data_IF_732343588181
#
_entry.id   IF_732343588181
#
_cell.length_a   1.000
_cell.length_b   1.000
_cell.length_c   1.000
_cell.angle_alpha   90.00
_cell.angle_beta   90.00
_cell.angle_gamma   90.00
#
_symmetry.space_group_name_H-M   'P 1'
#
loop_
_entity.id
_entity.type
_entity.pdbx_description
1 polymer ?
#
# COMPACT_ATOMS: atom_id res chain seq x y z
N UNK A 1 0.12 20.65 0.96
CA UNK A 1 0.75 19.21 0.89
C UNK A 1 0.95 18.80 2.53
N UNK A 2 0.27 17.45 2.40
CA UNK A 2 0.32 16.97 3.81
C UNK A 2 1.78 15.84 3.33
N UNK A 3 2.14 15.58 4.86
CA UNK A 3 3.33 14.37 5.03
C UNK A 3 2.72 14.01 5.93
N UNK A 4 3.68 12.34 6.34
CA UNK A 4 3.26 11.53 6.95
C UNK A 4 3.66 10.66 6.97
N UNK A 5 3.81 9.83 7.95
CA UNK A 5 4.67 8.66 8.43
C UNK A 5 4.03 7.39 8.02
N UNK A 6 4.62 6.16 7.33
CA UNK A 6 4.21 5.13 7.27
C UNK A 6 3.98 4.69 8.68
N UNK A 7 3.20 4.17 9.28
CA UNK A 7 3.40 3.51 10.49
C UNK A 7 3.07 1.77 10.34
N UNK A 8 2.44 1.10 9.25
CA UNK A 8 2.47 0.21 9.55
C UNK A 8 2.34 -0.46 7.81
N UNK A 9 2.74 -1.83 8.08
CA UNK A 9 2.58 -2.64 6.41
C UNK A 9 1.75 -3.88 6.21
N UNK A 10 0.84 -3.72 5.95
CA UNK A 10 0.33 -5.54 5.85
C UNK A 10 1.64 -6.38 5.29
N UNK A 11 1.42 -7.60 5.87
CA UNK A 11 2.38 -9.01 5.61
C UNK A 11 1.63 -9.75 4.59
N UNK A 12 0.53 -9.63 4.56
CA UNK A 12 -0.46 -10.14 3.24
C UNK A 12 -0.57 -9.00 1.98
N UNK A 13 -0.43 -9.42 1.25
CA UNK A 13 -1.07 -9.23 -0.20
C UNK A 13 -2.74 -9.11 -0.40
N UNK A 14 -3.00 -7.73 -0.56
CA UNK A 14 -4.58 -7.35 -1.19
C UNK A 14 -5.02 -8.12 -2.12
N UNK A 15 -6.10 -9.10 -2.22
CA UNK A 15 -6.57 -10.01 -3.31
C UNK A 15 -7.47 -8.93 -4.02
N UNK A 16 -8.09 -8.49 -3.49
CA UNK A 16 -9.72 -7.71 -3.50
C UNK A 16 -9.34 -6.23 -3.55
N UNK A 17 -9.58 -5.52 -4.34
CA UNK A 17 -9.61 -3.62 -4.41
C UNK A 17 -11.23 -3.11 -3.37
N UNK A 18 -11.60 -2.30 -3.07
CA UNK A 18 -12.17 -1.65 -2.38
C UNK A 18 -12.54 -1.25 -3.88
N UNK A 19 -14.45 -0.96 -3.65
CA UNK A 19 -14.76 -0.83 -5.19
C UNK A 19 -14.35 0.95 -5.90
N UNK A 20 -13.76 1.92 -4.51
CA UNK A 20 -13.81 3.30 -4.48
C UNK A 20 -12.13 2.76 -5.56
N UNK A 21 -11.29 2.29 -5.09
CA UNK A 21 -9.89 1.84 -5.54
C UNK A 21 -10.08 1.30 -6.97
N UNK A 22 -10.47 0.52 -7.54
CA UNK A 22 -10.87 -0.17 -8.81
C UNK A 22 -11.19 0.56 -10.20
N UNK A 23 -10.24 -0.08 -11.28
CA UNK A 23 -10.30 0.72 -12.21
C UNK A 23 -11.90 0.30 -13.28
N UNK A 24 -12.67 -0.49 -12.27
CA UNK A 24 -13.80 -0.49 -13.15
C UNK A 24 -15.42 0.89 -12.67
N UNK A 25 -14.81 1.22 -11.75
CA UNK A 25 -15.14 2.31 -10.79
C UNK A 25 -14.27 3.95 -10.72
N UNK A 26 -13.54 3.85 -11.52
CA UNK A 26 -12.62 4.96 -12.01
C UNK A 26 -11.38 4.66 -11.00
N UNK A 27 -11.08 4.33 -10.50
CA UNK A 27 -10.08 4.48 -9.67
C UNK A 27 -8.78 3.82 -10.14
N UNK A 28 -7.54 3.96 -9.62
CA UNK A 28 -6.64 3.45 -10.46
C UNK A 28 -5.73 2.20 -10.05
N UNK A 29 -6.39 1.23 -9.46
CA UNK A 29 -6.09 -0.13 -9.66
C UNK A 29 -6.50 -1.11 -10.20
N UNK A 30 -5.33 -2.17 -11.36
CA UNK A 30 -6.08 -2.67 -11.91
C UNK A 30 -6.89 -3.96 -11.27
N UNK A 31 -7.62 -3.93 -12.29
CA UNK A 31 -9.25 -5.27 -11.08
C UNK A 31 -9.65 -5.62 -12.57
N UNK A 32 -9.85 -7.18 -11.94
CA UNK A 32 -11.00 -8.31 -13.13
C UNK A 32 -12.04 -8.30 -12.29
N UNK A 33 -13.11 -8.13 -12.80
CA UNK A 33 -14.11 -8.83 -11.95
C UNK A 33 -13.83 -10.74 -11.81
N UNK A 34 -14.68 -10.54 -10.65
CA UNK A 34 -14.47 -12.38 -10.47
C UNK A 34 -15.86 -12.68 -10.60
N UNK A 35 -16.43 -14.12 -10.91
CA UNK A 35 -17.90 -14.91 -11.22
C UNK A 35 -18.56 -14.22 -9.97
N UNK A 36 -18.64 -14.13 -8.99
CA UNK A 36 -19.01 -13.33 -7.87
C UNK A 36 -19.36 -11.87 -7.87
N UNK A 37 -18.61 -10.87 -8.47
CA UNK A 37 -18.95 -9.81 -9.03
C UNK A 37 -18.03 -9.12 -7.90
N UNK A 38 -17.08 -9.85 -7.68
CA UNK A 38 -15.55 -8.93 -7.06
C UNK A 38 -14.76 -8.71 -7.60
N UNK A 39 -14.43 -7.41 -7.27
CA UNK A 39 -13.06 -6.89 -8.28
C UNK A 39 -11.80 -7.53 -7.91
N UNK A 40 -11.36 -8.44 -8.34
CA UNK A 40 -10.08 -9.02 -8.02
C UNK A 40 -8.37 -8.20 -8.36
N UNK A 41 -7.47 -8.29 -7.63
CA UNK A 41 -6.67 -7.20 -8.21
C UNK A 41 -5.57 -8.31 -9.02
N UNK A 42 -5.21 -7.82 -10.76
CA UNK A 42 -4.67 -8.09 -11.10
C UNK A 42 -3.04 -8.26 -10.52
N UNK A 43 -2.36 -7.06 -10.24
CA UNK A 43 -1.44 -6.55 -9.42
C UNK A 43 -0.83 -7.07 -7.29
N UNK A 44 0.19 -7.40 -7.23
CA UNK A 44 0.38 -7.33 -6.15
C UNK A 44 0.22 -5.85 -5.11
N UNK A 45 -0.58 -5.70 -5.04
CA UNK A 45 -0.71 -4.45 -3.88
C UNK A 45 -0.82 -4.87 -2.36
N UNK A 46 -0.04 -4.23 -1.76
CA UNK A 46 0.17 -4.13 -0.20
C UNK A 46 -0.51 -2.56 0.33
N UNK A 47 -1.13 -2.99 1.35
CA UNK A 47 -1.95 -2.12 2.62
C UNK A 47 -1.33 -1.73 3.18
N UNK A 48 -0.75 0.03 3.28
CA UNK A 48 0.07 0.95 4.70
C UNK A 48 -1.10 1.56 4.89
N UNK A 49 -0.68 1.63 6.59
CA UNK A 49 -1.25 2.84 7.03
C UNK A 49 -0.50 3.78 7.38
N UNK A 50 -1.04 4.96 7.01
CA UNK A 50 -0.53 6.23 7.33
C UNK A 50 -0.87 7.34 8.20
N UNK A 51 0.25 7.79 9.03
CA UNK A 51 -0.27 8.59 10.11
C UNK A 51 0.02 9.99 9.34
N UNK A 52 -0.82 11.29 9.01
CA UNK A 52 -0.59 12.66 9.07
C UNK A 52 -0.50 13.50 9.74
N UNK A 53 0.52 14.09 9.63
CA UNK A 53 0.54 15.92 10.47
C UNK A 53 -0.42 16.96 9.64
N UNK A 54 -1.39 17.05 9.88
CA UNK A 54 -2.49 17.30 9.63
C UNK A 54 -3.92 17.46 10.24
N UNK A 55 -3.96 19.16 10.28
CA UNK A 55 -5.68 18.83 10.96
C UNK A 55 -6.69 18.21 10.10
N UNK A 56 -7.68 17.49 11.15
CA UNK A 56 -8.62 16.21 11.20
C UNK A 56 -9.49 17.18 10.22
N UNK A 57 -9.68 18.47 10.32
CA UNK A 57 -10.75 19.21 9.52
C UNK A 57 -10.77 19.56 8.06
N UNK A 58 -9.38 18.93 7.60
CA UNK A 58 -9.08 19.07 6.01
C UNK A 58 -9.39 17.59 5.59
N UNK A 59 -9.29 16.28 6.33
CA UNK A 59 -9.20 14.85 5.98
C UNK A 59 -10.76 14.02 6.13
N UNK A 60 -11.39 14.21 5.44
CA UNK A 60 -12.74 13.32 5.36
C UNK A 60 -12.53 12.32 5.01
N UNK A 61 -13.18 10.90 5.51
CA UNK A 61 -13.39 9.81 5.25
C UNK A 61 -13.95 9.45 4.04
N UNK A 62 -13.46 8.73 3.13
CA UNK A 62 -14.04 8.56 1.36
C UNK A 62 -12.80 9.11 0.81
N UNK A 63 -12.20 10.33 0.98
CA UNK A 63 -11.64 10.75 0.37
C UNK A 63 -10.27 9.87 -0.59
N UNK A 64 -9.97 10.52 -2.04
CA UNK A 64 -9.03 9.71 -2.79
C UNK A 64 -8.07 10.53 -2.92
N UNK A 65 -6.46 10.31 -3.35
CA UNK A 65 -5.84 10.91 -4.00
C UNK A 65 -4.93 9.89 -4.00
N UNK A 66 -3.04 10.66 -4.48
CA UNK A 66 -1.67 9.90 -4.78
C UNK A 66 -0.79 10.31 -4.34
N UNK A 67 -0.26 9.77 -3.41
CA UNK A 67 0.97 9.98 -2.51
C UNK A 67 2.10 9.59 -2.99
N UNK A 68 3.31 9.96 -3.31
CA UNK A 68 4.64 9.63 -3.25
C UNK A 68 5.41 9.50 -2.21
N UNK A 69 5.50 7.84 -2.34
CA UNK A 69 6.56 7.32 -0.72
C UNK A 69 7.53 7.68 -1.68
N UNK A 70 8.61 8.47 -0.08
CA UNK A 70 9.95 8.71 -0.37
C UNK A 70 10.87 7.64 0.88
N UNK A 71 11.75 7.04 0.47
CA UNK A 71 12.64 6.50 1.37
C UNK A 71 13.89 6.90 1.60
N UNK A 72 13.57 8.15 3.09
CA UNK A 72 14.69 9.19 3.02
C UNK A 72 16.19 8.26 3.24
N UNK A 73 16.11 6.82 3.77
CA UNK A 73 18.50 6.49 3.69
C UNK A 73 17.76 5.05 4.41
N UNK A 74 18.93 4.55 3.25
CA UNK A 74 19.20 3.22 3.47
C UNK A 74 20.48 3.22 3.89
N UNK A 75 20.54 2.91 4.92
CA UNK A 75 22.59 2.37 5.50
C UNK A 75 22.93 0.64 5.26
N UNK A 76 24.04 1.14 5.18
CA UNK A 76 24.93 -0.32 5.00
C UNK A 76 24.52 -1.41 5.10
N UNK A 77 23.81 -1.20 6.58
CA UNK A 77 23.25 -2.32 7.49
C UNK A 77 21.89 -2.88 7.14
N UNK A 78 20.79 -1.96 6.42
CA UNK A 78 19.90 -1.74 5.92
C UNK A 78 20.01 -2.69 4.53
N UNK A 79 20.87 -2.57 3.76
CA UNK A 79 21.12 -3.30 2.52
C UNK A 79 21.62 -4.70 3.01
N UNK A 80 22.72 -4.83 3.76
CA UNK A 80 23.34 -6.06 4.00
C UNK A 80 22.37 -6.68 4.88
N UNK A 81 20.82 -6.54 6.06
CA UNK A 81 20.12 -7.00 6.24
C UNK A 81 18.90 -7.57 5.23
N UNK A 82 18.87 -6.59 4.08
CA UNK A 82 17.64 -7.25 2.98
C UNK A 82 18.45 -8.29 2.50
N UNK A 83 19.56 -8.36 1.88
CA UNK A 83 20.33 -9.14 1.41
C UNK A 83 20.45 -10.66 2.21
N UNK A 84 20.14 -10.32 3.46
CA UNK A 84 20.40 -11.54 4.33
C UNK A 84 19.28 -11.93 4.41
N UNK A 85 17.90 -11.66 4.39
CA UNK A 85 16.52 -12.07 4.72
C UNK A 85 16.26 -12.14 3.05
N UNK A 86 16.46 -11.80 2.10
CA UNK A 86 16.66 -12.23 0.51
C UNK A 86 17.16 -14.09 0.60
N UNK A 87 18.53 -13.94 0.72
CA UNK A 87 19.30 -15.24 0.86
C UNK A 87 18.84 -16.29 1.51
N UNK A 88 18.34 -15.90 2.91
CA UNK A 88 17.81 -17.27 3.90
C UNK A 88 16.49 -16.89 3.93
N UNK A 89 15.57 -17.82 3.22
CA UNK A 89 14.37 -18.09 3.67
C UNK A 89 13.94 -18.58 4.46
N UNK A 90 13.94 -17.59 5.63
CA UNK A 90 13.67 -18.63 7.26
C UNK A 90 12.22 -18.44 7.21
N UNK A 91 12.01 -19.98 6.74
CA UNK A 91 10.62 -20.68 7.00
C UNK A 91 10.81 -20.84 8.89
N UNK A 92 10.23 -19.77 9.61
CA UNK A 92 9.43 -20.10 11.18
C UNK A 92 8.32 -21.33 10.98
#
# INVERSE_FOLDING_TARGET
VFNGEVIEFSDRYLEFAPPALSNKYGGPLATVSDPQGREKLTDLVYQATVEFDADPVFLKNGMRGNARIIVAERTLFDWLWRWFRQTFHFRL
#
